data_IF_979847837497
#
_entry.id   IF_979847837497
#
_cell.length_a   1.000
_cell.length_b   1.000
_cell.length_c   1.000
_cell.angle_alpha   90.00
_cell.angle_beta   90.00
_cell.angle_gamma   90.00
#
_symmetry.space_group_name_H-M   'P 1'
#
loop_
_entity.id
_entity.type
_entity.pdbx_description
1 polymer ?
#
# COMPACT_ATOMS: atom_id res chain seq x y z
N UNK A 1 -1.49 -13.91 -0.54
CA UNK A 1 -1.52 -12.28 -1.07
C UNK A 1 -1.14 -12.29 -2.54
N UNK A 2 -1.85 -11.44 -3.23
CA UNK A 2 -1.78 -11.48 -4.58
C UNK A 2 -1.66 -9.73 -5.17
N UNK A 3 -1.47 -9.33 -5.74
CA UNK A 3 -1.46 -7.92 -6.19
C UNK A 3 -1.90 -8.00 -7.09
N UNK A 4 -3.34 -6.76 -7.71
CA UNK A 4 -4.14 -6.65 -8.55
C UNK A 4 -4.07 -5.13 -9.28
N UNK A 5 -4.16 -5.29 -10.38
CA UNK A 5 -4.23 -3.99 -11.30
C UNK A 5 -5.83 -4.11 -11.36
N UNK A 6 -6.62 -3.05 -11.39
CA UNK A 6 -7.43 -2.50 -11.76
C UNK A 6 -8.05 -2.71 -12.86
N UNK A 7 -8.72 -2.89 -13.70
CA UNK A 7 -9.83 -2.56 -14.70
C UNK A 7 -11.25 -2.09 -14.36
N UNK A 8 -12.03 -1.37 -14.80
CA UNK A 8 -13.02 -0.54 -14.35
C UNK A 8 -14.65 -1.76 -13.75
N UNK A 9 -14.27 -2.55 -14.46
CA UNK A 9 -15.12 -4.00 -14.29
C UNK A 9 -14.85 -4.27 -12.92
N UNK A 10 -13.82 -4.56 -12.92
CA UNK A 10 -12.81 -5.15 -11.93
C UNK A 10 -13.24 -4.34 -10.39
N UNK A 11 -12.96 -2.90 -10.56
CA UNK A 11 -13.02 -2.05 -9.28
C UNK A 11 -14.50 -1.36 -9.09
N UNK A 12 -15.42 -1.62 -9.74
CA UNK A 12 -17.10 -1.66 -9.71
C UNK A 12 -17.13 -3.30 -8.74
N UNK A 13 -16.88 -4.53 -9.21
CA UNK A 13 -16.37 -5.34 -8.05
C UNK A 13 -16.65 -5.90 -7.05
N UNK A 14 -15.36 -4.99 -6.64
CA UNK A 14 -14.72 -4.62 -5.21
C UNK A 14 -15.53 -3.66 -4.86
N UNK A 15 -16.14 -2.56 -5.19
CA UNK A 15 -17.08 -1.77 -4.51
C UNK A 15 -18.49 -2.43 -3.86
N UNK A 16 -18.87 -3.71 -4.98
CA UNK A 16 -20.30 -3.82 -4.67
C UNK A 16 -19.77 -5.06 -3.43
N UNK A 17 -18.74 -5.42 -3.44
CA UNK A 17 -18.19 -6.50 -2.13
C UNK A 17 -17.72 -5.37 -0.85
N UNK A 18 -17.12 -4.69 -1.06
CA UNK A 18 -17.03 -3.66 0.47
C UNK A 18 -18.20 -3.12 0.50
N UNK A 19 -19.20 -2.23 -0.72
CA UNK A 19 -20.25 -1.65 0.37
C UNK A 19 -21.44 -2.94 0.96
N UNK A 20 -21.70 -4.09 0.37
CA UNK A 20 -21.64 -5.05 0.74
C UNK A 20 -21.45 -6.18 1.78
N UNK A 21 -20.17 -6.26 2.36
CA UNK A 21 -19.53 -6.33 3.72
C UNK A 21 -19.78 -5.33 4.60
N UNK A 22 -19.67 -3.69 4.45
CA UNK A 22 -20.01 -2.73 5.26
C UNK A 22 -21.52 -3.11 5.99
N UNK A 23 -22.86 -3.68 4.90
CA UNK A 23 -24.15 -3.39 5.17
C UNK A 23 -24.38 -4.71 5.65
N UNK A 24 -23.36 -5.53 5.88
CA UNK A 24 -23.70 -6.94 6.88
C UNK A 24 -22.84 -6.56 8.45
N UNK A 25 -22.77 -5.47 8.53
CA UNK A 25 -21.69 -4.95 10.48
C UNK A 25 -23.37 -4.35 10.98
N UNK A 26 -23.54 -5.08 12.15
CA UNK A 26 -24.83 -4.56 12.98
C UNK A 26 -24.57 -3.07 12.99
N UNK A 27 -23.54 -2.44 13.14
CA UNK A 27 -23.40 -1.23 13.94
C UNK A 27 -22.43 0.09 13.19
N UNK A 28 -22.88 -0.47 11.50
CA UNK A 28 -22.51 0.49 10.30
C UNK A 28 -23.12 1.80 10.26
N UNK A 29 -22.41 2.90 10.30
CA UNK A 29 -23.06 4.51 9.90
C UNK A 29 -23.15 4.37 8.84
N UNK A 30 -24.92 5.28 8.36
CA UNK A 30 -24.86 5.50 6.88
C UNK A 30 -23.61 6.46 6.18
N UNK A 31 -22.93 7.44 7.20
CA UNK A 31 -22.00 8.14 6.94
C UNK A 31 -20.93 7.25 6.03
N UNK A 32 -20.73 6.23 7.38
CA UNK A 32 -19.66 4.98 6.98
C UNK A 32 -19.81 4.71 5.39
N UNK A 33 -20.71 4.86 5.09
CA UNK A 33 -21.09 3.60 3.72
C UNK A 33 -21.22 4.76 2.60
N UNK A 34 -21.53 6.02 2.68
CA UNK A 34 -21.23 7.31 2.05
C UNK A 34 -20.10 7.36 1.82
N UNK A 35 -18.82 6.82 3.13
CA UNK A 35 -17.54 8.01 2.68
C UNK A 35 -17.06 6.88 1.80
N UNK A 36 -17.37 5.11 2.40
CA UNK A 36 -16.98 4.06 0.66
C UNK A 36 -17.21 4.13 -0.75
N UNK A 37 -18.40 4.72 -0.45
CA UNK A 37 -18.93 5.37 -2.38
C UNK A 37 -18.41 6.33 -2.61
N UNK A 38 -18.35 7.74 -2.02
CA UNK A 38 -17.73 8.65 -2.30
C UNK A 38 -15.68 8.06 -2.45
N UNK A 39 -15.11 7.26 -2.23
CA UNK A 39 -14.05 7.04 -2.40
C UNK A 39 -13.56 6.51 -3.55
N UNK A 40 -14.90 5.27 -3.91
CA UNK A 40 -14.83 4.47 -5.28
C UNK A 40 -14.95 5.41 -6.76
N UNK A 41 -16.12 6.71 -6.08
CA UNK A 41 -17.03 7.81 -6.99
C UNK A 41 -15.33 8.06 -7.42
N UNK A 42 -14.53 8.84 -6.47
CA UNK A 42 -13.00 9.75 -6.59
C UNK A 42 -11.99 8.82 -7.61
N UNK A 43 -12.04 7.57 -7.41
CA UNK A 43 -11.00 6.82 -8.10
C UNK A 43 -12.07 6.56 -9.65
N UNK A 44 -12.63 6.51 -9.85
CA UNK A 44 -13.73 6.41 -11.29
C UNK A 44 -13.51 7.62 -11.44
N UNK A 45 -13.84 8.64 -11.48
CA UNK A 45 -13.77 10.46 -12.07
C UNK A 45 -12.55 10.33 -11.88
N UNK A 46 -11.51 9.96 -11.58
CA UNK A 46 -10.00 10.77 -11.87
C UNK A 46 -9.31 9.39 -12.58
N UNK A 47 -10.30 8.74 -12.62
CA UNK A 47 -9.82 6.84 -13.63
C UNK A 47 -8.54 6.88 -12.54
N UNK A 48 -8.13 7.28 -11.63
CA UNK A 48 -6.91 6.59 -10.46
C UNK A 48 -6.49 4.94 -10.36
N UNK A 49 -6.95 4.08 -11.59
CA UNK A 49 -6.88 2.89 -11.82
C UNK A 49 -6.25 2.31 -12.73
N UNK A 50 -5.75 1.30 -13.23
CA UNK A 50 -5.39 0.48 -14.26
C UNK A 50 -3.36 0.66 -14.29
N UNK A 51 -2.94 -0.13 -14.72
CA UNK A 51 -1.42 -0.47 -14.95
C UNK A 51 -0.58 0.79 -14.39
N UNK A 52 0.13 0.95 -13.42
CA UNK A 52 1.02 2.14 -12.89
C UNK A 52 2.26 2.61 -13.60
N UNK A 53 2.71 1.51 -14.31
CA UNK A 53 3.36 2.12 -15.60
C UNK A 53 3.26 2.34 -16.50
N UNK A 54 2.24 2.25 -16.41
CA UNK A 54 1.78 3.56 -18.19
C UNK A 54 1.39 4.78 -17.28
N UNK A 55 1.12 5.13 -15.92
CA UNK A 55 0.62 6.21 -15.36
C UNK A 55 1.65 6.75 -14.74
N UNK A 56 3.23 7.24 -14.89
CA UNK A 56 3.96 7.98 -13.90
C UNK A 56 3.73 8.87 -13.55
N UNK A 57 3.75 9.31 -12.36
CA UNK A 57 3.30 10.71 -11.31
C UNK A 57 2.60 10.99 -11.13
N UNK A 58 1.41 9.57 -11.36
CA UNK A 58 -0.01 10.00 -11.03
C UNK A 58 -0.60 9.29 -10.17
N UNK A 59 -1.48 9.42 -9.38
CA UNK A 59 -1.86 8.16 -8.53
C UNK A 59 -2.81 7.05 -9.08
N UNK A 60 -2.26 6.24 -8.65
CA UNK A 60 -3.12 4.96 -9.31
C UNK A 60 -3.00 3.65 -7.60
N UNK A 61 -4.58 3.47 -7.58
CA UNK A 61 -4.51 2.20 -6.93
C UNK A 61 -4.46 1.31 -7.32
N UNK A 62 -4.33 0.12 -6.51
CA UNK A 62 -4.03 -1.06 -6.74
C UNK A 62 -4.80 -1.59 -5.58
N UNK A 63 -4.86 -3.04 -5.85
CA UNK A 63 -5.57 -4.01 -4.99
C UNK A 63 -4.61 -5.22 -4.03
N UNK A 64 -5.25 -5.53 -3.40
CA UNK A 64 -4.18 -6.81 -2.72
C UNK A 64 -5.88 -7.84 -2.04
N UNK A 65 -5.51 -9.38 -3.02
CA UNK A 65 -6.20 -10.32 -2.31
C UNK A 65 -5.70 -10.43 -1.65
N UNK A 66 -6.21 -10.74 -0.05
CA UNK A 66 -5.53 -11.06 1.17
C UNK A 66 -4.75 -12.58 0.98
N UNK A 67 -6.27 -13.32 0.70
CA UNK A 67 -6.82 -14.48 0.80
C UNK A 67 -6.36 -15.67 -0.54
N UNK A 68 -6.31 -14.88 -1.54
CA UNK A 68 -6.15 -15.11 -2.76
C UNK A 68 -7.20 -16.37 -3.52
N UNK A 69 -8.76 -15.31 -2.62
CA UNK A 69 -10.08 -16.04 -3.35
C UNK A 69 -10.67 -15.37 -4.53
N UNK A 70 -9.62 -13.99 -5.13
CA UNK A 70 -10.46 -13.18 -5.77
C UNK A 70 -10.68 -11.87 -5.35
N UNK A 71 -11.07 -11.90 -4.30
CA UNK A 71 -11.63 -10.63 -3.23
C UNK A 71 -10.90 -9.74 -2.98
N UNK A 72 -11.22 -8.41 -3.14
CA UNK A 72 -9.99 -7.36 -2.49
C UNK A 72 -10.20 -6.88 -1.52
N UNK A 73 -9.22 -6.98 -0.71
CA UNK A 73 -9.11 -6.59 0.72
C UNK A 73 -8.95 -5.55 1.19
N UNK A 74 -8.13 -5.06 0.58
CA UNK A 74 -7.02 -3.78 0.91
C UNK A 74 -6.79 -3.13 -0.70
N UNK A 75 -6.96 -1.42 -0.52
CA UNK A 75 -6.56 -0.84 -1.99
C UNK A 75 -5.57 0.23 -1.29
N UNK A 76 -4.28 -0.51 -2.21
CA UNK A 76 -2.77 0.60 -1.88
C UNK A 76 -2.43 1.73 -3.05
N UNK A 77 -2.52 2.50 -3.08
CA UNK A 77 -2.30 3.50 -3.44
C UNK A 77 -1.14 4.20 -3.69
N UNK A 78 -0.18 4.24 -4.90
CA UNK A 78 0.65 4.03 -5.20
C UNK A 78 0.91 5.26 -6.65
N UNK A 79 2.12 6.03 -6.11
CA UNK A 79 3.13 6.51 -7.59
C UNK A 79 4.09 5.98 -7.72
N UNK A 80 3.87 5.76 -9.44
CA UNK A 80 5.04 5.41 -9.86
C UNK A 80 5.95 6.33 -10.40
N UNK A 81 7.15 6.35 -10.71
CA UNK A 81 8.15 7.16 -11.21
C UNK A 81 9.09 6.79 -11.79
N UNK A 82 9.99 7.13 -12.90
CA UNK A 82 11.19 6.28 -13.73
C UNK A 82 11.68 7.78 -14.47
N UNK A 83 12.73 7.54 -13.84
CA UNK A 83 13.90 8.16 -14.66
C UNK A 83 15.49 7.09 -15.31
N UNK A 84 15.22 6.96 -16.53
CA UNK A 84 15.96 6.12 -17.27
C UNK A 84 15.37 4.86 -16.55
N UNK A 85 16.65 4.15 -16.23
CA UNK A 85 16.27 2.46 -15.75
C UNK A 85 15.86 2.41 -14.12
N UNK A 86 16.27 3.97 -13.87
CA UNK A 86 15.38 3.66 -12.22
C UNK A 86 14.24 4.16 -12.00
N UNK A 87 13.78 3.20 -11.16
CA UNK A 87 12.32 3.09 -10.67
C UNK A 87 12.41 3.61 -9.24
N UNK A 88 11.01 4.58 -9.10
CA UNK A 88 10.15 4.82 -7.91
C UNK A 88 9.09 4.15 -7.59
N UNK A 89 8.79 3.63 -6.92
CA UNK A 89 7.56 3.56 -5.91
C UNK A 89 7.22 4.37 -4.95
N UNK A 90 6.14 5.01 -4.58
CA UNK A 90 5.58 5.64 -2.95
C UNK A 90 4.38 5.30 -2.93
N UNK A 91 4.48 4.68 -1.63
CA UNK A 91 3.24 3.97 -1.40
C UNK A 91 2.39 5.25 -0.62
N UNK A 92 1.75 5.79 -1.07
CA UNK A 92 0.89 7.01 -0.18
C UNK A 92 0.06 6.72 0.52
N UNK A 93 -0.78 5.37 0.33
CA UNK A 93 -2.00 5.35 1.65
C UNK A 93 -2.76 3.80 1.00
N UNK A 94 -2.96 3.34 2.22
CA UNK A 94 -3.54 2.07 2.57
C UNK A 94 -4.67 1.82 3.01
N UNK A 95 -5.65 1.40 2.24
CA UNK A 95 -7.08 1.57 2.71
C UNK A 95 -7.46 -0.24 2.69
N UNK A 96 -8.63 -0.44 3.92
CA UNK A 96 -8.93 -2.05 3.99
C UNK A 96 -10.04 -2.22 3.84
N UNK A 97 -10.77 -3.23 3.64
CA UNK A 97 -11.92 -3.04 2.80
C UNK A 97 -12.54 -3.13 4.51
N UNK A 98 -14.17 -3.03 4.58
CA UNK A 98 -14.87 -2.71 5.79
C UNK A 98 -14.92 -4.36 6.43
N UNK A 99 -14.81 -5.36 5.83
CA UNK A 99 -14.39 -7.27 6.55
C UNK A 99 -13.50 -6.84 7.71
N UNK A 100 -12.03 -6.10 7.00
CA UNK A 100 -10.35 -6.30 7.59
C UNK A 100 -11.40 -4.89 9.08
N UNK A 101 -11.41 -4.33 8.45
CA UNK A 101 -11.88 -3.03 9.76
C UNK A 101 -12.67 -3.51 10.92
N UNK A 102 -13.31 -4.44 10.99
CA UNK A 102 -14.29 -5.23 11.65
C UNK A 102 -13.61 -5.83 12.61
N UNK A 103 -12.27 -6.74 12.25
CA UNK A 103 -11.76 -7.60 13.24
C UNK A 103 -11.40 -7.13 14.67
N UNK A 104 -11.42 -8.15 15.43
CA UNK A 104 -10.65 -7.45 16.39
C UNK A 104 -9.38 -6.98 16.29
N UNK A 105 -8.97 -5.74 17.56
CA UNK A 105 -7.65 -5.35 17.06
C UNK A 105 -6.64 -5.65 16.96
N UNK A 106 -6.11 -6.89 17.89
CA UNK A 106 -5.17 -7.72 17.38
C UNK A 106 -5.06 -8.39 15.90
N UNK A 107 -6.31 -8.69 15.67
CA UNK A 107 -5.82 -9.56 14.45
C UNK A 107 -6.02 -8.54 13.14
N UNK A 108 -6.24 -7.20 13.15
CA UNK A 108 -7.12 -6.26 12.31
C UNK A 108 -5.69 -5.22 11.76
N UNK A 109 -4.56 -5.56 13.52
CA UNK A 109 -2.54 -4.90 13.63
C UNK A 109 -1.75 -6.17 12.61
N UNK A 110 -2.38 -7.26 13.10
CA UNK A 110 -1.85 -8.67 12.53
C UNK A 110 -1.81 -8.28 11.02
N UNK A 111 -3.29 -8.30 10.20
CA UNK A 111 -3.35 -8.20 9.08
C UNK A 111 -2.95 -6.81 8.42
N UNK A 112 -2.59 -5.85 9.72
CA UNK A 112 -2.08 -4.29 8.47
C UNK A 112 -0.85 -4.81 8.19
N UNK A 113 -0.03 -5.35 9.34
CA UNK A 113 1.58 -5.03 9.23
C UNK A 113 1.71 -6.37 8.13
N UNK A 114 0.80 -7.79 8.32
CA UNK A 114 1.46 -8.23 7.32
C UNK A 114 1.11 -7.68 5.77
N UNK A 115 0.38 -7.72 5.33
CA UNK A 115 -0.14 -6.43 3.93
C UNK A 115 1.06 -5.31 3.75
N UNK A 116 1.48 -4.79 5.12
CA UNK A 116 2.53 -3.75 4.74
C UNK A 116 3.52 -4.25 4.43
N UNK A 117 4.30 -5.17 4.91
CA UNK A 117 5.54 -5.99 4.49
C UNK A 117 5.28 -6.53 3.21
N UNK A 118 3.66 -7.08 2.44
CA UNK A 118 4.19 -7.60 1.46
C UNK A 118 3.94 -6.56 0.57
N UNK A 119 3.31 -5.67 0.37
CA UNK A 119 3.37 -4.28 -0.47
C UNK A 119 4.59 -3.79 -0.31
N UNK A 120 5.28 -3.57 0.03
CA UNK A 120 6.63 -2.99 0.71
C UNK A 120 7.84 -4.19 0.02
N UNK A 121 7.69 -5.64 0.32
CA UNK A 121 8.34 -6.35 -0.82
C UNK A 121 8.08 -6.19 -1.86
N UNK A 122 7.06 -6.36 -2.47
CA UNK A 122 6.71 -6.20 -3.95
C UNK A 122 7.05 -5.43 -4.90
N UNK A 123 6.89 -4.03 -4.13
CA UNK A 123 7.80 -2.82 -4.82
C UNK A 123 9.26 -2.83 -4.17
N UNK A 124 10.03 -3.35 -3.24
CA UNK A 124 11.19 -3.48 -2.96
C UNK A 124 11.72 -4.13 -4.83
N UNK A 125 11.26 -5.42 -4.66
CA UNK A 125 11.55 -6.46 -5.77
C UNK A 125 11.37 -5.67 -7.35
N UNK A 126 10.22 -5.08 -7.71
CA UNK A 126 9.92 -4.23 -8.39
C UNK A 126 11.32 -3.12 -8.71
N UNK A 127 11.45 -2.59 -8.10
CA UNK A 127 12.73 -1.64 -8.08
C UNK A 127 14.18 -2.02 -8.05
N UNK A 128 14.61 -3.40 -7.86
CA UNK A 128 15.62 -3.70 -7.52
C UNK A 128 16.49 -4.00 -8.88
N UNK A 129 15.74 -3.62 -9.65
CA UNK A 129 16.46 -4.12 -11.25
C UNK A 129 17.36 -3.02 -11.55
N UNK A 130 17.77 -1.58 -10.81
CA UNK A 130 18.80 -0.64 -11.25
C UNK A 130 19.45 -0.24 -9.99
N UNK A 131 20.40 0.59 -9.46
CA UNK A 131 21.46 0.82 -8.72
C UNK A 131 20.38 2.26 -8.44
N UNK A 132 20.09 2.88 -7.15
CA UNK A 132 19.46 3.61 -7.15
C UNK A 132 17.68 3.64 -7.40
N UNK A 133 17.16 2.86 -7.88
CA UNK A 133 16.15 2.52 -7.62
C UNK A 133 15.48 2.29 -5.95
N UNK A 134 14.24 2.41 -6.12
CA UNK A 134 13.52 2.62 -4.46
C UNK A 134 12.00 2.85 -4.56
N UNK A 135 11.58 1.96 -3.50
CA UNK A 135 10.37 2.18 -2.73
C UNK A 135 10.45 3.16 -1.35
N UNK A 136 9.54 4.13 -1.28
CA UNK A 136 9.11 5.00 -0.62
C UNK A 136 7.52 4.40 0.20
N UNK A 137 7.81 5.01 1.48
CA UNK A 137 6.36 4.57 2.51
C UNK A 137 6.04 5.99 3.20
N UNK A 138 4.97 6.23 2.77
CA UNK A 138 4.76 7.78 3.33
C UNK A 138 3.52 7.53 4.46
N UNK A 139 4.28 8.45 5.38
CA UNK A 139 3.35 8.60 6.91
C UNK A 139 2.47 9.80 6.50
N UNK A 140 0.73 9.25 6.17
CA UNK A 140 -0.02 10.27 5.46
C UNK A 140 -0.83 11.22 7.61
N UNK A 141 -0.96 10.24 8.18
CA UNK A 141 -0.90 10.71 9.79
C UNK A 141 0.35 10.06 10.99
N UNK A 142 -0.09 11.32 11.96
CA UNK A 142 1.03 11.08 13.22
C UNK A 142 1.07 9.64 13.18
N UNK A 143 0.41 8.99 13.49
CA UNK A 143 0.16 7.32 13.50
C UNK A 143 1.17 6.57 13.03
N UNK A 144 0.61 6.73 11.77
CA UNK A 144 1.55 6.22 10.57
C UNK A 144 3.10 6.81 10.40
N UNK A 145 3.13 7.94 10.98
CA UNK A 145 4.18 8.83 11.19
C UNK A 145 5.02 8.21 12.31
N UNK A 146 4.70 7.65 13.97
CA UNK A 146 5.41 6.89 14.56
C UNK A 146 5.41 5.34 14.33
N UNK A 147 4.58 5.04 13.70
CA UNK A 147 5.44 3.50 13.20
C UNK A 147 6.28 3.05 12.34
N UNK A 148 6.10 4.48 10.68
CA UNK A 148 7.37 4.62 9.99
C UNK A 148 9.03 4.76 10.72
N UNK A 149 8.45 5.81 11.74
CA UNK A 149 9.34 6.19 12.82
C UNK A 149 10.59 4.37 13.59
N UNK A 150 9.72 3.85 14.01
CA UNK A 150 9.73 2.65 14.60
C UNK A 150 10.38 1.80 13.89
N UNK A 151 9.78 1.67 12.58
CA UNK A 151 10.52 0.85 11.85
C UNK A 151 11.83 1.12 11.43
N UNK A 152 11.89 2.19 11.04
CA UNK A 152 13.30 2.74 10.81
C UNK A 152 14.56 2.40 12.05
N UNK A 153 13.62 3.02 13.59
CA UNK A 153 14.73 2.62 14.37
C UNK A 153 15.46 0.80 14.15
N UNK A 154 13.60 -0.20 14.14
CA UNK A 154 14.92 -1.25 14.11
C UNK A 154 15.82 -1.48 12.86
N UNK A 155 15.45 -1.08 11.78
CA UNK A 155 16.56 -1.27 10.60
C UNK A 155 17.70 -0.43 10.73
N UNK A 156 18.21 0.20 12.27
CA UNK A 156 19.16 0.59 12.60
C UNK A 156 19.99 -0.47 13.38
N UNK A 157 19.04 -1.28 14.13
CA UNK A 157 19.96 -1.91 15.19
C UNK A 157 20.89 -2.92 13.66
N UNK A 158 22.09 -3.53 14.28
CA UNK A 158 23.35 -4.18 12.98
C UNK A 158 23.20 -5.32 12.73
N UNK A 159 22.03 -6.04 13.54
CA UNK A 159 22.00 -7.05 12.49
C UNK A 159 21.02 -7.16 11.39
N UNK A 160 19.87 -6.49 12.01
CA UNK A 160 18.93 -6.14 10.96
C UNK A 160 19.21 -5.05 9.69
N UNK A 161 20.51 -4.16 9.66
CA UNK A 161 21.31 -3.32 8.99
C UNK A 161 22.04 -4.22 7.74
N UNK A 162 22.84 -4.88 8.61
CA UNK A 162 23.57 -6.30 8.00
C UNK A 162 22.58 -7.12 6.28
N UNK A 163 21.64 -7.75 7.30
CA UNK A 163 20.33 -8.64 6.45
C UNK A 163 20.50 -7.16 5.06
N UNK A 164 20.05 -6.13 5.33
CA UNK A 164 18.92 -5.34 4.32
C UNK A 164 20.50 -4.85 3.62
N UNK A 165 21.62 -4.62 4.09
CA UNK A 165 23.04 -4.10 3.20
C UNK A 165 23.51 -5.65 1.90
N UNK A 166 22.96 -6.60 3.33
CA UNK A 166 23.46 -8.50 2.39
C UNK A 166 22.81 -8.38 0.95
N UNK A 167 21.23 -8.03 1.11
CA UNK A 167 19.95 -7.78 0.54
C UNK A 167 20.17 -6.68 -0.57
N UNK A 168 21.68 -5.83 -0.49
CA UNK A 168 22.11 -4.50 -1.79
C UNK A 168 20.59 -3.32 -1.72
N UNK A 169 20.06 -3.43 -0.38
CA UNK A 169 19.95 -1.98 0.10
C UNK A 169 19.80 -1.01 1.10
N UNK A 170 19.51 0.10 1.14
CA UNK A 170 19.67 1.36 2.04
C UNK A 170 17.85 1.53 2.62
N UNK A 171 18.02 1.62 4.18
CA UNK A 171 17.09 1.86 4.80
C UNK A 171 17.31 2.82 5.33
N UNK A 172 16.39 4.48 4.71
CA UNK A 172 16.77 5.61 5.06
C UNK A 172 15.53 6.51 5.37
N UNK A 173 15.44 7.79 6.42
CA UNK A 173 14.59 8.90 6.35
C UNK A 173 14.95 9.66 4.93
N UNK A 174 13.30 9.62 4.57
CA UNK A 174 13.46 11.10 3.37
C UNK A 174 12.95 12.34 4.04
N UNK A 175 12.96 13.14 4.49
CA UNK A 175 12.55 14.20 5.52
C UNK A 175 11.88 13.84 6.61
N UNK A 176 10.58 14.49 7.39
CA UNK A 176 9.79 13.76 8.18
C UNK A 176 8.99 12.88 8.19
N UNK A 177 8.63 12.53 6.77
CA UNK A 177 6.86 11.83 6.67
C UNK A 177 7.77 10.38 5.67
N UNK A 178 8.81 10.42 5.07
CA UNK A 178 8.98 8.75 4.10
C UNK A 178 9.92 8.21 4.78
N UNK A 179 9.95 7.49 4.78
CA UNK A 179 11.00 5.87 5.16
C UNK A 179 11.28 5.56 3.45
N UNK A 180 12.44 5.39 3.08
CA UNK A 180 12.63 4.98 1.61
C UNK A 180 13.45 3.66 1.86
N UNK A 181 13.27 2.68 1.04
CA UNK A 181 14.22 1.48 0.85
C UNK A 181 14.89 1.67 -0.30
N UNK A 182 16.31 1.65 -0.43
CA UNK A 182 17.34 2.17 -2.04
C UNK A 182 18.10 1.30 -2.25
N UNK A 183 18.25 0.77 -3.20
CA UNK A 183 18.82 0.02 -3.93
C UNK A 183 20.12 0.43 -4.03
N UNK A 184 21.58 -0.54 -3.22
CA UNK A 184 23.18 0.19 -3.01
C UNK A 184 23.31 -0.99 -3.99
N UNK A 185 24.50 -0.73 -4.48
CA UNK A 185 25.37 -1.50 -5.34
C UNK A 185 25.94 -2.54 -4.56
#
# INVERSE_FOLDING_TARGET
MKLKIFNLESLQDVRKHWVSSALSQKDLSEASLELIEQFFDLIEQNHWYGNFYDRPNNNTYIGVDLDEDGIIDVFVEVIYFRRGRVKTFKIMDIYYSPSIEALSETEYDGKCIHTLVYIVNEFVKESSDAIGGSTKIYARTNTSLKFITQLHQATQDKEIQEEFESAGLEVSREGERWLAFKVKK
#
